data_IF_967045657472
#
_entry.id   IF_967045657472
#
_cell.length_a   1.000
_cell.length_b   1.000
_cell.length_c   1.000
_cell.angle_alpha   90.00
_cell.angle_beta   90.00
_cell.angle_gamma   90.00
#
_symmetry.space_group_name_H-M   'P 1'
#
loop_
_entity.id
_entity.type
_entity.pdbx_description
1 polymer ?
#
# COMPACT_ATOMS: atom_id res chain seq x y z
N UNK A 1 -11.34 20.45 0.67
CA UNK A 1 -11.73 19.49 0.18
C UNK A 1 -11.20 18.90 -0.76
N UNK A 2 -10.09 19.73 -1.55
CA UNK A 2 -9.42 19.04 -2.48
C UNK A 2 -8.34 17.20 -2.25
N UNK A 3 -7.60 17.58 -0.93
CA UNK A 3 -7.19 16.54 -0.11
C UNK A 3 -7.85 15.29 0.03
N UNK A 4 -9.21 15.36 0.20
CA UNK A 4 -9.95 14.19 0.67
C UNK A 4 -10.15 13.25 -0.69
N UNK A 5 -10.84 14.19 -1.33
CA UNK A 5 -10.79 13.71 -3.29
C UNK A 5 -9.54 12.76 -3.46
N UNK A 6 -8.42 13.63 -3.73
CA UNK A 6 -7.54 12.99 -3.45
C UNK A 6 -6.61 11.56 -3.14
N UNK A 7 -7.17 11.39 -2.03
CA UNK A 7 -6.89 10.20 -1.31
C UNK A 7 -8.21 9.26 -1.91
N UNK A 8 -9.51 9.81 -1.98
CA UNK A 8 -10.37 8.48 -2.47
C UNK A 8 -10.11 8.03 -3.77
N UNK A 9 -9.46 9.23 -4.70
CA UNK A 9 -9.42 8.91 -6.30
C UNK A 9 -8.34 7.76 -6.18
N UNK A 10 -6.86 7.81 -5.04
CA UNK A 10 -5.93 6.73 -5.28
C UNK A 10 -6.25 5.25 -4.65
N UNK A 11 -7.41 5.54 -3.23
CA UNK A 11 -7.54 4.17 -2.71
C UNK A 11 -9.11 3.30 -4.41
N UNK A 12 -9.51 4.18 -4.66
CA UNK A 12 -9.92 3.36 -5.98
C UNK A 12 -9.39 2.65 -6.83
N UNK A 13 -8.12 3.17 -7.33
CA UNK A 13 -6.98 2.59 -7.77
C UNK A 13 -6.74 1.24 -6.73
N UNK A 14 -6.32 1.05 -6.26
CA UNK A 14 -6.14 -0.02 -5.31
C UNK A 14 -7.38 -1.52 -5.87
N UNK A 15 -7.00 -1.52 -6.65
CA UNK A 15 -8.06 -2.81 -7.45
C UNK A 15 -7.03 -3.96 -7.80
N UNK A 16 -7.10 -4.77 -8.30
CA UNK A 16 -6.29 -6.27 -8.80
C UNK A 16 -5.27 -6.62 -7.79
N UNK A 17 -4.03 -7.13 -8.66
CA UNK A 17 -3.25 -7.40 -7.92
C UNK A 17 -2.32 -6.42 -7.41
N UNK A 18 -1.86 -6.82 -5.93
CA UNK A 18 -0.78 -5.72 -5.17
C UNK A 18 0.18 -6.86 -4.95
N UNK A 19 1.49 -6.46 -5.29
CA UNK A 19 2.84 -7.11 -5.35
C UNK A 19 3.77 -6.51 -3.74
N UNK A 20 3.94 -7.26 -3.28
CA UNK A 20 5.26 -6.83 -2.24
C UNK A 20 6.33 -6.99 -3.10
N UNK A 21 7.32 -6.08 -2.31
CA UNK A 21 9.02 -6.89 -3.06
C UNK A 21 9.58 -7.90 -2.38
N UNK A 22 10.55 -9.05 -2.74
CA UNK A 22 11.31 -9.24 -1.94
C UNK A 22 12.47 -8.56 -1.11
N UNK A 23 13.25 -8.93 -0.03
CA UNK A 23 14.58 -8.22 0.30
C UNK A 23 15.21 -8.56 -0.39
N UNK A 24 15.89 -8.07 -1.52
CA UNK A 24 16.91 -7.87 -2.53
C UNK A 24 17.87 -6.68 -2.67
N UNK A 25 19.54 -6.86 -2.10
CA UNK A 25 20.00 -5.81 -2.33
C UNK A 25 20.20 -5.15 -3.77
N UNK A 26 20.32 -6.02 -4.69
CA UNK A 26 20.35 -5.22 -6.17
C UNK A 26 19.40 -4.29 -6.24
N UNK A 27 19.51 -2.97 -6.73
CA UNK A 27 18.47 -2.32 -6.77
C UNK A 27 18.08 -2.28 -8.10
N UNK A 28 18.67 -2.97 -9.35
CA UNK A 28 18.39 -3.32 -10.43
C UNK A 28 17.46 -4.38 -10.55
N UNK A 29 17.78 -5.29 -9.97
CA UNK A 29 16.97 -6.86 -10.12
C UNK A 29 15.36 -6.13 -9.49
N UNK A 30 15.49 -5.69 -8.27
CA UNK A 30 14.61 -5.21 -7.61
C UNK A 30 13.40 -4.57 -8.49
N UNK A 31 13.41 -3.22 -9.23
CA UNK A 31 13.18 -2.61 -10.26
C UNK A 31 12.76 -3.39 -11.35
N UNK A 32 13.55 -4.34 -11.57
CA UNK A 32 13.29 -5.33 -12.96
C UNK A 32 11.98 -6.04 -12.69
N UNK A 33 12.07 -7.16 -11.12
CA UNK A 33 10.70 -8.09 -10.94
C UNK A 33 10.15 -6.83 -10.91
N UNK A 34 9.88 -5.84 -10.31
CA UNK A 34 8.81 -4.94 -9.72
C UNK A 34 8.06 -4.66 -11.36
N UNK A 35 9.02 -4.00 -12.16
CA UNK A 35 8.14 -3.94 -13.53
C UNK A 35 7.62 -4.76 -14.21
N UNK A 36 8.27 -6.17 -14.16
CA UNK A 36 7.69 -7.33 -14.71
C UNK A 36 5.77 -7.59 -13.82
N UNK A 37 6.26 -6.89 -12.86
CA UNK A 37 4.86 -7.58 -12.03
C UNK A 37 3.91 -6.00 -12.65
N UNK A 38 4.45 -5.11 -12.66
CA UNK A 38 3.35 -4.10 -13.24
C UNK A 38 2.53 -4.52 -14.62
N UNK A 39 3.76 -4.93 -15.50
CA UNK A 39 3.60 -5.59 -17.02
C UNK A 39 2.51 -6.77 -16.57
N UNK A 40 2.73 -7.78 -15.91
CA UNK A 40 1.72 -9.06 -15.45
C UNK A 40 0.25 -8.31 -14.99
N UNK A 41 -0.03 -7.26 -14.71
CA UNK A 41 -0.98 -6.42 -14.43
C UNK A 41 -1.51 -6.11 -12.51
N UNK A 42 -0.08 -6.01 -12.37
CA UNK A 42 -0.11 -5.32 -10.70
C UNK A 42 -0.37 -3.73 -10.82
N UNK A 43 -1.16 -3.26 -9.81
CA UNK A 43 -1.71 -2.28 -9.62
C UNK A 43 -1.20 -1.34 -8.64
N UNK A 44 -0.51 -2.26 -7.52
CA UNK A 44 0.36 -1.39 -6.65
C UNK A 44 1.53 -2.29 -6.44
N UNK A 45 2.74 -1.74 -5.65
CA UNK A 45 3.76 -2.39 -5.54
C UNK A 45 4.25 -1.75 -4.09
N UNK A 46 3.93 -2.84 -3.21
CA UNK A 46 4.49 -2.40 -1.81
C UNK A 46 5.93 -2.95 -1.52
N UNK A 47 7.07 -1.62 -1.28
CA UNK A 47 8.12 -1.96 -1.42
C UNK A 47 8.82 -2.21 -0.05
N UNK A 48 9.39 -3.49 0.50
CA UNK A 48 9.70 -3.99 2.06
C UNK A 48 10.69 -4.61 1.95
N UNK A 49 11.72 -4.17 2.59
CA UNK A 49 13.14 -4.21 2.80
C UNK A 49 13.65 -4.13 4.15
N UNK A 50 13.24 -6.03 5.19
CA UNK A 50 13.59 -5.80 6.40
C UNK A 50 14.99 -5.46 6.96
N UNK A 51 15.79 -5.85 5.90
CA UNK A 51 17.45 -5.98 6.41
C UNK A 51 18.54 -5.14 5.93
N UNK A 52 17.73 -4.18 5.10
CA UNK A 52 18.71 -3.25 4.68
C UNK A 52 18.98 -1.75 5.00
N UNK A 53 19.94 -1.37 4.77
CA UNK A 53 20.28 -0.12 5.57
C UNK A 53 19.67 1.08 5.07
N UNK A 54 19.31 1.66 5.57
CA UNK A 54 18.23 3.46 5.74
C UNK A 54 19.10 3.90 4.11
N UNK A 55 20.18 4.25 4.06
CA UNK A 55 20.73 4.31 2.77
C UNK A 55 19.94 3.56 1.33
N UNK A 56 20.37 2.49 1.78
CA UNK A 56 19.80 1.56 0.45
C UNK A 56 18.03 1.31 0.38
N UNK A 57 17.55 1.21 1.67
CA UNK A 57 15.56 1.71 1.82
C UNK A 57 15.57 2.60 0.81
N UNK A 58 15.95 3.83 1.28
CA UNK A 58 15.76 5.11 0.68
C UNK A 58 16.28 4.82 -0.88
N UNK A 59 16.95 4.70 -1.27
CA UNK A 59 17.62 4.83 -2.68
C UNK A 59 16.41 3.68 -3.79
N UNK A 60 16.04 2.65 -3.04
CA UNK A 60 15.33 1.27 -3.27
C UNK A 60 13.61 1.89 -3.58
N UNK A 61 13.43 2.54 -2.92
CA UNK A 61 12.17 2.89 -2.36
C UNK A 61 11.54 4.29 -3.16
N UNK A 62 13.04 5.41 -3.66
CA UNK A 62 12.71 5.95 -4.60
C UNK A 62 12.52 5.29 -6.37
N UNK A 63 13.20 4.47 -6.48
CA UNK A 63 13.69 4.09 -7.48
C UNK A 63 12.22 2.94 -7.97
N UNK A 64 11.47 2.31 -7.06
CA UNK A 64 10.15 1.38 -6.95
C UNK A 64 9.29 2.92 -6.97
N UNK A 65 9.23 4.35 -6.63
CA UNK A 65 7.92 5.49 -6.83
C UNK A 65 8.65 6.00 -8.35
N UNK A 66 9.53 5.95 -8.53
CA UNK A 66 9.64 6.54 -10.08
C UNK A 66 9.14 5.56 -11.20
N UNK A 67 9.28 4.32 -10.96
CA UNK A 67 8.68 3.19 -11.96
C UNK A 67 7.26 3.06 -11.86
N UNK A 68 6.84 3.04 -10.65
CA UNK A 68 4.95 2.92 -10.27
C UNK A 68 4.40 4.24 -10.60
N UNK A 69 5.23 5.37 -10.87
CA UNK A 69 5.03 6.44 -11.28
C UNK A 69 4.85 6.78 -12.81
N UNK A 70 6.07 6.06 -13.79
CA UNK A 70 5.75 5.79 -15.09
C UNK A 70 5.19 5.06 -15.77
N UNK A 71 4.93 4.00 -14.94
CA UNK A 71 3.90 2.70 -15.64
C UNK A 71 2.34 2.89 -14.57
N UNK A 72 1.92 4.08 -13.86
CA UNK A 72 0.24 4.06 -13.71
C UNK A 72 0.22 3.14 -12.75
N UNK A 73 1.20 2.84 -12.32
CA UNK A 73 0.75 2.04 -10.57
C UNK A 73 0.92 2.87 -9.49
N UNK A 74 0.45 1.86 -8.14
CA UNK A 74 0.65 2.91 -6.83
C UNK A 74 1.89 2.37 -6.51
N UNK A 75 2.60 3.20 -5.57
CA UNK A 75 3.67 2.95 -4.55
C UNK A 75 3.26 2.74 -3.35
N UNK A 76 3.48 2.03 -2.49
CA UNK A 76 3.08 2.09 -0.99
C UNK A 76 4.50 1.31 -0.10
N UNK A 77 5.11 2.33 0.97
CA UNK A 77 6.00 2.00 1.63
C UNK A 77 5.55 0.78 2.71
N UNK A 78 6.38 -0.46 3.35
CA UNK A 78 6.00 -1.03 4.31
C UNK A 78 6.61 -0.30 5.57
N UNK A 79 5.58 0.22 6.23
CA UNK A 79 6.27 0.31 8.23
C UNK A 79 6.71 1.56 8.26
N UNK A 80 7.26 2.43 7.39
CA UNK A 80 7.94 3.76 7.51
C UNK A 80 7.06 4.44 6.86
N UNK A 81 6.41 5.43 7.17
CA UNK A 81 5.64 6.63 7.15
C UNK A 81 6.40 7.68 6.72
N UNK A 82 7.64 8.17 7.53
CA UNK A 82 8.84 9.24 7.29
C UNK A 82 9.29 8.66 5.83
N UNK A 83 9.67 7.63 5.58
CA UNK A 83 10.15 7.08 4.15
C UNK A 83 9.14 7.02 3.13
N UNK A 84 8.12 6.99 3.32
CA UNK A 84 6.99 6.81 2.16
C UNK A 84 6.48 8.83 2.19
N UNK A 85 6.81 9.40 3.26
CA UNK A 85 6.77 11.02 3.13
C UNK A 85 8.06 11.55 2.12
N UNK A 86 8.78 11.23 2.41
CA UNK A 86 10.30 11.45 1.35
C UNK A 86 10.64 11.34 0.33
N UNK A 87 10.47 9.94 0.09
CA UNK A 87 10.24 9.60 -1.58
C UNK A 87 9.13 9.67 -2.26
N UNK A 88 8.17 10.64 -1.84
CA UNK A 88 6.68 11.19 -2.50
C UNK A 88 5.85 9.63 -2.81
N UNK A 89 5.93 8.61 -1.83
CA UNK A 89 5.15 7.21 -2.44
C UNK A 89 3.79 7.80 -2.07
N UNK A 90 3.13 6.74 -2.79
CA UNK A 90 1.20 7.02 -3.10
C UNK A 90 0.60 7.00 -1.76
N UNK A 91 1.34 6.17 -0.70
CA UNK A 91 0.89 5.91 0.61
C UNK A 91 2.21 4.86 1.30
N UNK A 92 1.27 4.38 2.67
CA UNK A 92 1.86 3.74 3.46
C UNK A 92 1.21 2.96 3.83
N UNK A 93 1.74 1.01 4.25
CA UNK A 93 1.05 -0.09 5.21
C UNK A 93 1.91 -0.22 6.33
N UNK A 94 1.40 0.37 7.51
CA UNK A 94 1.75 -0.33 8.97
C UNK A 94 1.05 -2.00 9.10
N UNK A 95 2.16 -2.32 9.98
CA UNK A 95 1.59 -3.14 10.64
C UNK A 95 1.18 -3.46 12.28
N UNK A 96 1.27 -3.78 13.15
CA UNK A 96 0.79 -3.91 14.78
C UNK A 96 1.60 -3.48 15.29
N UNK A 97 3.18 -3.12 15.15
CA UNK A 97 4.25 -3.16 16.01
C UNK A 97 5.04 -1.55 15.14
N UNK A 98 4.32 -1.19 14.32
CA UNK A 98 4.75 0.02 13.64
C UNK A 98 4.13 1.08 13.82
N UNK A 99 3.29 1.32 14.64
CA UNK A 99 2.66 2.08 15.15
C UNK A 99 1.39 2.37 14.54
N UNK A 100 0.65 3.52 14.85
CA UNK A 100 -1.39 3.58 14.74
C UNK A 100 -1.29 3.94 13.80
N UNK A 101 -2.75 3.98 12.88
CA UNK A 101 -3.02 4.39 11.68
C UNK A 101 -2.97 6.09 11.35
N UNK A 102 -3.71 6.62 12.85
CA UNK A 102 -3.30 8.17 12.66
C UNK A 102 -2.00 8.83 13.08
N UNK A 103 -1.21 8.07 13.59
CA UNK A 103 0.38 8.48 13.43
C UNK A 103 0.68 8.33 12.12
N UNK A 104 0.65 7.20 11.48
CA UNK A 104 0.98 7.51 10.11
C UNK A 104 0.61 8.87 9.19
N UNK A 105 -0.80 9.00 9.56
CA UNK A 105 -1.78 9.77 8.72
C UNK A 105 -0.98 11.19 9.23
N UNK A 106 -0.65 11.04 10.38
CA UNK A 106 0.01 12.53 10.48
C UNK A 106 1.10 13.07 9.77
N UNK A 107 2.13 11.82 9.40
CA UNK A 107 3.26 12.32 9.11
C UNK A 107 2.97 12.31 7.31
N UNK A 108 1.96 11.14 6.75
CA UNK A 108 2.09 10.87 5.10
C UNK A 108 0.97 12.10 4.89
N UNK A 109 0.31 13.21 5.73
CA UNK A 109 -1.16 13.93 5.19
C UNK A 109 -1.89 13.15 4.77
N UNK A 110 -3.30 14.05 4.32
CA UNK A 110 -4.96 13.76 4.46
C UNK A 110 -4.72 13.25 2.86
N UNK A 111 -3.88 13.62 1.89
CA UNK A 111 -3.83 13.12 0.42
C UNK A 111 -3.23 11.37 -0.20
N UNK A 112 -2.78 11.32 1.50
CA UNK A 112 -2.16 9.60 0.55
C UNK A 112 -2.84 8.26 1.31
N UNK A 113 -2.45 7.11 0.73
CA UNK A 113 -3.51 6.00 1.56
C UNK A 113 -2.82 5.29 2.94
N UNK A 114 -3.26 5.24 3.90
CA UNK A 114 -2.26 4.49 4.76
C UNK A 114 -3.14 3.16 4.66
N UNK A 115 -2.69 2.07 4.93
CA UNK A 115 -3.23 0.84 4.80
C UNK A 115 -2.41 0.13 5.92
N UNK A 116 -3.41 -0.66 6.97
CA UNK A 116 -2.88 -1.21 7.79
C UNK A 116 -3.34 -2.92 7.91
N UNK A 117 -2.45 -3.48 8.55
CA UNK A 117 -2.29 -5.04 8.85
C UNK A 117 -3.28 -5.54 10.01
N UNK A 118 -4.58 -6.08 9.65
CA UNK A 118 -5.88 -6.40 10.72
C UNK A 118 -6.10 -7.46 10.79
N UNK A 119 -5.42 -8.51 10.03
CA UNK A 119 -4.88 -10.13 10.55
C UNK A 119 -6.86 -10.12 10.18
N UNK A 120 -6.72 -11.07 11.39
CA UNK A 120 -8.35 -11.96 11.50
C UNK A 120 -9.16 -10.95 12.60
N UNK A 121 -8.86 -10.40 12.92
CA UNK A 121 -9.07 -9.46 14.15
C UNK A 121 -10.18 -8.17 13.34
N UNK A 122 -11.39 -8.42 13.61
CA UNK A 122 -12.42 -7.65 13.01
C UNK A 122 -12.77 -6.24 13.47
N UNK A 123 -12.12 -6.35 15.18
CA UNK A 123 -12.65 -5.15 15.85
C UNK A 123 -10.83 -4.02 15.28
N UNK A 124 -9.86 -4.48 14.98
CA UNK A 124 -8.92 -3.92 14.56
C UNK A 124 -9.47 -2.96 13.16
N UNK A 125 -9.81 -3.70 12.12
CA UNK A 125 -9.76 -3.52 11.14
C UNK A 125 -11.07 -1.91 11.22
N UNK A 126 -11.72 -2.32 12.09
CA UNK A 126 -13.14 -1.04 12.55
C UNK A 126 -12.21 -0.07 13.17
N UNK A 127 -11.27 0.07 14.06
CA UNK A 127 -10.45 0.86 14.49
C UNK A 127 -9.96 1.45 13.44
N UNK A 128 -8.87 0.58 13.03
CA UNK A 128 -8.04 0.92 11.93
C UNK A 128 -8.82 2.65 10.78
N UNK A 129 -9.91 2.15 10.52
CA UNK A 129 -11.31 2.71 9.31
C UNK A 129 -11.32 3.94 10.46
N UNK A 130 -11.73 3.85 11.74
CA UNK A 130 -11.67 4.59 12.26
C UNK A 130 -11.09 6.16 12.46
N UNK A 131 -9.96 5.36 12.65
CA UNK A 131 -8.52 6.24 12.32
C UNK A 131 -8.17 6.65 10.92
N UNK A 132 -8.57 6.43 10.20
CA UNK A 132 -8.74 6.98 8.71
C UNK A 132 -7.54 6.13 7.62
N UNK A 133 -7.70 5.10 7.98
CA UNK A 133 -7.00 3.86 7.19
C UNK A 133 -8.53 3.40 6.02
N UNK A 134 -7.97 3.39 4.81
CA UNK A 134 -8.49 3.10 3.52
C UNK A 134 -9.18 4.32 3.08
N UNK A 135 -10.03 4.32 2.10
CA UNK A 135 -10.80 5.08 1.32
C UNK A 135 -12.37 5.47 2.20
N UNK A 136 -12.61 6.77 2.63
CA UNK A 136 -13.70 7.26 2.71
C UNK A 136 -14.93 6.72 1.19
N UNK A 137 -15.74 6.13 2.04
CA UNK A 137 -17.00 5.67 0.82
C UNK A 137 -17.34 4.53 0.81
N UNK A 138 -16.99 3.63 1.05
CA UNK A 138 -17.62 2.44 1.23
C UNK A 138 -17.88 1.57 2.85
N UNK A 139 -18.89 1.11 3.33
CA UNK A 139 -19.20 0.67 4.65
C UNK A 139 -17.97 -0.46 4.86
N UNK A 140 -18.20 -1.08 6.11
CA UNK A 140 -17.10 -1.76 6.60
C UNK A 140 -16.60 -3.02 5.78
N UNK A 141 -17.64 -2.87 5.11
CA UNK A 141 -16.54 -4.04 3.70
C UNK A 141 -15.51 -3.97 2.43
N UNK A 142 -15.54 -2.45 2.62
CA UNK A 142 -14.62 -1.63 1.06
C UNK A 142 -13.00 -1.55 1.70
N UNK A 143 -13.32 -1.24 3.54
CA UNK A 143 -11.57 -0.91 3.91
C UNK A 143 -10.45 -1.96 4.03
N UNK A 144 -10.93 -2.78 4.20
CA UNK A 144 -10.12 -4.26 4.67
C UNK A 144 -9.44 -4.55 3.71
N UNK A 145 -8.31 -4.36 3.68
CA UNK A 145 -7.23 -5.37 3.03
C UNK A 145 -6.81 -6.42 4.07
N UNK A 146 -7.89 -7.25 4.57
CA UNK A 146 -7.27 -8.54 5.46
C UNK A 146 -6.13 -9.40 4.61
N UNK A 147 -5.18 -9.17 5.05
CA UNK A 147 -4.31 -9.89 4.68
C UNK A 147 -4.35 -11.47 5.53
N UNK A 148 -4.65 -12.65 5.09
CA UNK A 148 -3.83 -14.02 5.75
C UNK A 148 -2.36 -13.85 5.83
N UNK A 149 -1.47 -13.60 6.98
CA UNK A 149 -0.08 -13.20 6.57
C UNK A 149 0.27 -14.70 6.62
N UNK A 150 0.73 -14.98 5.10
CA UNK A 150 1.25 -16.45 4.72
C UNK A 150 2.77 -16.07 4.96
N UNK A 151 3.81 -15.97 5.40
CA UNK A 151 4.90 -15.87 5.04
C UNK A 151 5.48 -16.55 4.09
N UNK A 152 5.79 -16.33 2.65
CA UNK A 152 6.51 -16.59 1.40
C UNK A 152 6.93 -15.92 1.31
N UNK A 153 8.44 -15.65 0.77
CA UNK A 153 9.27 -15.21 -0.26
C UNK A 153 8.89 -14.82 -1.61
N UNK A 154 7.97 -15.06 -1.88
CA UNK A 154 7.26 -14.84 -3.17
C UNK A 154 5.50 -14.43 -3.41
N UNK A 155 5.03 -13.92 -2.75
CA UNK A 155 3.67 -13.57 -2.35
C UNK A 155 3.29 -12.32 -2.84
N UNK A 156 2.57 -13.01 -4.13
CA UNK A 156 1.67 -11.80 -4.81
C UNK A 156 0.14 -12.32 -4.46
N UNK A 157 -0.37 -11.09 -3.97
CA UNK A 157 -1.43 -10.76 -3.42
C UNK A 157 -3.01 -10.27 -4.63
N UNK A 158 -3.84 -11.11 -4.62
CA UNK A 158 -4.98 -10.70 -5.29
C UNK A 158 -6.07 -9.79 -4.20
N UNK A 159 -6.30 -8.74 -4.75
CA UNK A 159 -7.41 -8.23 -4.36
C UNK A 159 -9.09 -8.67 -4.59
N UNK A 160 -9.93 -8.52 -3.83
CA UNK A 160 -10.80 -9.05 -4.71
C UNK A 160 -11.37 -7.64 -5.34
N UNK A 161 -12.10 -7.64 -6.57
CA UNK A 161 -12.49 -6.61 -7.40
C UNK A 161 -13.37 -5.86 -6.74
N UNK A 162 -13.66 -4.66 -6.41
CA UNK A 162 -14.72 -3.91 -5.80
C UNK A 162 -15.80 -4.39 -6.19
N UNK A 163 -17.06 -5.08 -5.62
CA UNK A 163 -18.16 -5.73 -6.52
C UNK A 163 -18.82 -4.20 -6.72
N UNK A 164 -19.00 -3.53 -8.00
CA UNK A 164 -19.54 -2.77 -8.68
C UNK A 164 -21.11 -3.48 -8.58
N UNK A 165 -21.58 -2.33 -7.58
CA UNK A 165 -23.31 -2.78 -7.02
C UNK A 165 -23.93 -3.06 -8.11
N UNK A 166 -24.73 -4.22 -8.72
CA UNK A 166 -25.58 -4.41 -9.60
C UNK A 166 -26.68 -3.93 -9.49
N UNK A 167 -27.15 -2.61 -9.72
CA UNK A 167 -28.64 -2.00 -9.18
C UNK A 167 -29.61 -3.17 -9.94
N UNK A 168 -30.44 -3.17 -9.01
CA UNK A 168 -31.90 -4.16 -9.32
C UNK A 168 -32.80 -2.76 -9.43
N UNK A 169 -32.93 -3.19 -10.80
CA UNK A 169 -34.72 -2.39 -11.38
C UNK A 169 -35.70 -2.98 -10.64
#
# INVERSE_FOLDING_TARGET
MAATDDRAARAARLTGLYAVTPDVDDTAALVAKCAAAIDGGARAIQYRHKTASDALREAQARAIVALCRERGALSIVNDDAALAERVGADGVHVGEEDGSVASARAIVGPARIVGASCYDALPRAVDAVAEGAGAEGGGPEQGLLGHRSASVSDTWLCLPAANRGQGRA
#
